data_IF_024541119466
#
_entry.id   IF_024541119466
#
_cell.length_a   1.000
_cell.length_b   1.000
_cell.length_c   1.000
_cell.angle_alpha   90.00
_cell.angle_beta   90.00
_cell.angle_gamma   90.00
#
_symmetry.space_group_name_H-M   'P 1'
#
loop_
_entity.id
_entity.type
_entity.pdbx_description
1 polymer ?
#
# COMPACT_ATOMS: atom_id res chain seq x y z
N UNK A 1 14.34 -4.74 18.85
CA UNK A 1 14.94 -5.67 17.48
C UNK A 1 14.42 -5.16 16.23
N UNK A 2 15.38 -4.50 15.77
CA UNK A 2 14.99 -4.35 14.37
C UNK A 2 14.52 -5.58 13.17
N UNK A 3 13.33 -5.27 12.43
CA UNK A 3 12.61 -5.93 11.72
C UNK A 3 14.03 -6.37 10.73
N UNK A 4 14.17 -7.58 10.25
CA UNK A 4 15.34 -8.40 9.34
C UNK A 4 14.55 -8.42 8.15
N UNK A 5 13.03 -7.98 8.13
CA UNK A 5 12.88 -8.77 7.00
C UNK A 5 11.37 -7.59 6.25
N UNK A 6 11.91 -6.21 6.58
CA UNK A 6 10.94 -4.97 6.43
C UNK A 6 9.88 -4.97 5.24
N UNK A 7 8.84 -5.30 5.43
CA UNK A 7 7.40 -4.65 4.45
C UNK A 7 7.50 -3.34 4.08
N UNK A 8 7.59 -2.68 2.83
CA UNK A 8 7.14 -1.45 3.05
C UNK A 8 6.46 -1.41 1.52
N UNK A 9 5.20 -0.99 1.90
CA UNK A 9 3.86 -0.40 0.81
C UNK A 9 3.84 0.69 -0.01
N UNK A 10 4.05 1.13 -0.65
CA UNK A 10 3.46 2.01 -1.64
C UNK A 10 2.04 2.04 -2.15
N UNK A 11 1.07 2.82 -1.81
CA UNK A 11 -0.34 3.30 -2.19
C UNK A 11 -0.69 4.61 -2.63
N UNK A 12 -1.40 5.07 -3.32
CA UNK A 12 -2.24 6.19 -3.57
C UNK A 12 -2.44 6.11 -5.08
N UNK A 13 -3.66 7.43 -5.66
CA UNK A 13 -4.23 7.11 -6.72
C UNK A 13 -3.01 7.11 -7.47
N UNK A 14 -3.32 6.82 -9.27
CA UNK A 14 -2.77 6.68 -10.36
C UNK A 14 -1.91 7.76 -10.77
N UNK A 15 -1.08 7.93 -11.57
CA UNK A 15 -0.31 8.83 -11.78
C UNK A 15 0.86 9.83 -10.61
N UNK A 16 0.82 9.46 -9.18
CA UNK A 16 1.43 10.16 -8.28
C UNK A 16 2.61 9.83 -8.17
N UNK A 17 3.47 8.73 -8.49
CA UNK A 17 4.69 8.65 -9.15
C UNK A 17 5.03 7.43 -7.85
N UNK A 18 3.85 6.37 -7.52
CA UNK A 18 4.35 5.30 -7.12
C UNK A 18 5.53 4.80 -7.67
N UNK A 19 5.80 4.33 -8.66
CA UNK A 19 6.43 3.18 -9.31
C UNK A 19 8.06 3.86 -9.41
N UNK A 20 7.87 5.44 -9.28
CA UNK A 20 8.85 5.81 -9.41
C UNK A 20 9.74 5.95 -8.14
N UNK A 21 8.60 5.99 -7.04
CA UNK A 21 9.74 5.80 -5.25
C UNK A 21 9.58 4.23 -5.46
N UNK A 22 8.67 3.30 -5.43
CA UNK A 22 9.22 2.22 -5.76
C UNK A 22 10.93 1.28 -6.39
N UNK A 23 11.11 2.53 -7.80
CA UNK A 23 12.34 2.15 -8.16
C UNK A 23 13.15 2.80 -7.02
N UNK A 24 13.35 3.72 -6.45
CA UNK A 24 14.17 4.78 -5.76
C UNK A 24 14.37 4.27 -4.38
N UNK A 25 13.36 3.46 -3.79
CA UNK A 25 13.27 2.39 -2.45
C UNK A 25 14.40 1.27 -2.87
N UNK A 26 13.93 0.76 -3.85
CA UNK A 26 14.69 -0.56 -4.12
C UNK A 26 16.03 -0.81 -4.45
N UNK A 27 16.13 0.71 -5.40
CA UNK A 27 17.72 1.03 -5.56
C UNK A 27 18.75 1.24 -4.07
N UNK A 28 17.89 2.37 -3.64
CA UNK A 28 18.39 2.54 -1.97
C UNK A 28 18.42 1.23 -1.29
N UNK A 29 17.83 0.53 -1.13
CA UNK A 29 17.69 -0.72 0.00
C UNK A 29 17.75 -2.27 -0.24
N UNK A 30 18.46 -2.38 -2.06
CA UNK A 30 18.29 -3.49 -2.41
C UNK A 30 16.98 -4.73 -2.66
N UNK A 31 16.27 -4.01 -1.80
CA UNK A 31 15.12 -4.93 -2.12
C UNK A 31 13.92 -4.90 -3.15
N UNK A 32 13.58 -6.39 -3.53
CA UNK A 32 12.64 -6.27 -4.62
C UNK A 32 11.39 -5.74 -4.70
N UNK A 33 10.78 -5.29 -5.90
CA UNK A 33 9.55 -4.99 -6.15
C UNK A 33 8.84 -5.77 -6.67
N UNK A 34 7.61 -6.13 -5.31
CA UNK A 34 6.17 -6.93 -5.92
C UNK A 34 5.46 -6.11 -6.26
N UNK A 35 4.86 -5.69 -7.31
CA UNK A 35 3.24 -5.18 -8.49
C UNK A 35 2.48 -6.11 -8.33
N UNK A 36 1.54 -5.72 -6.72
CA UNK A 36 0.54 -6.21 -6.71
C UNK A 36 -0.69 -5.59 -7.64
N UNK A 37 -1.06 -6.23 -8.89
CA UNK A 37 -1.84 -6.02 -10.05
C UNK A 37 -2.60 -7.20 -10.62
N UNK A 38 -3.53 -6.45 -11.93
CA UNK A 38 -4.77 -7.08 -11.71
C UNK A 38 -4.74 -8.88 -12.53
N UNK A 39 -3.07 -8.88 -12.83
CA UNK A 39 -2.59 -10.11 -13.40
C UNK A 39 -2.68 -11.35 -12.08
N UNK A 40 -2.58 -10.79 -11.22
CA UNK A 40 -2.51 -11.63 -9.78
C UNK A 40 -3.45 -12.13 -9.09
N UNK A 41 -4.56 -11.20 -9.71
CA UNK A 41 -5.73 -11.09 -8.70
C UNK A 41 -7.16 -10.97 -9.67
N UNK A 42 -7.85 -12.13 -9.68
CA UNK A 42 -8.99 -12.45 -10.47
C UNK A 42 -9.70 -11.35 -9.84
N UNK A 43 -10.38 -10.16 -9.81
CA UNK A 43 -11.41 -9.05 -9.53
C UNK A 43 -12.29 -9.51 -9.16
N UNK A 44 -12.82 -9.96 -9.85
CA UNK A 44 -14.47 -10.95 -9.25
C UNK A 44 -14.83 -11.19 -8.16
N UNK A 45 -13.28 -11.28 -6.75
CA UNK A 45 -13.70 -12.17 -6.06
C UNK A 45 -12.97 -11.65 -4.36
N UNK A 46 -12.59 -10.18 -4.50
CA UNK A 46 -12.22 -10.07 -3.33
C UNK A 46 -13.49 -9.79 -2.54
N UNK A 47 -14.92 -9.99 -2.39
CA UNK A 47 -15.74 -10.53 -1.69
C UNK A 47 -15.48 -11.68 -0.89
N UNK A 48 -14.38 -12.35 -1.07
CA UNK A 48 -14.25 -13.52 -0.78
C UNK A 48 -12.98 -13.80 0.16
N UNK A 49 -13.26 -14.77 1.38
CA UNK A 49 -11.81 -14.82 2.36
C UNK A 49 -10.88 -15.23 1.33
N UNK A 50 -10.75 -15.99 0.35
CA UNK A 50 -9.97 -16.42 -0.37
C UNK A 50 -8.36 -15.74 -0.88
N UNK A 51 -9.17 -14.67 -1.24
CA UNK A 51 -8.15 -13.38 -1.59
C UNK A 51 -7.46 -12.81 -0.50
N UNK A 52 -8.07 -12.32 0.95
CA UNK A 52 -7.63 -12.16 1.75
C UNK A 52 -7.02 -13.06 2.63
N UNK A 53 -7.48 -14.06 2.82
CA UNK A 53 -6.21 -15.19 2.48
C UNK A 53 -4.66 -15.46 2.24
N UNK A 54 -4.91 -15.20 0.84
CA UNK A 54 -3.88 -15.16 0.11
C UNK A 54 -2.96 -13.98 0.41
N UNK A 55 -3.45 -12.59 0.51
CA UNK A 55 -2.87 -11.42 1.09
C UNK A 55 -2.26 -11.86 2.77
N UNK A 56 -2.42 -12.38 3.51
CA UNK A 56 -2.34 -12.44 4.64
C UNK A 56 -0.81 -13.66 4.64
N UNK A 57 -1.21 -15.24 3.57
CA UNK A 57 -0.57 -16.13 3.35
C UNK A 57 1.04 -15.48 2.98
N UNK A 58 1.23 -14.20 2.20
CA UNK A 58 2.42 -13.45 1.47
C UNK A 58 2.82 -13.07 2.84
N UNK A 59 2.05 -12.20 3.52
CA UNK A 59 2.84 -11.36 4.37
C UNK A 59 3.56 -12.60 5.73
N UNK A 60 2.92 -13.72 5.82
CA UNK A 60 3.16 -14.87 7.16
C UNK A 60 4.92 -15.43 5.81
N UNK A 61 4.47 -15.73 4.91
CA UNK A 61 5.38 -16.76 3.95
C UNK A 61 6.49 -15.20 4.19
N UNK A 62 6.70 -14.17 3.81
CA UNK A 62 7.81 -13.19 3.88
C UNK A 62 8.45 -13.04 5.06
N UNK A 63 7.60 -12.99 6.11
CA UNK A 63 8.16 -12.94 7.35
C UNK A 63 9.15 -14.66 7.60
N UNK A 64 8.20 -15.55 7.24
CA UNK A 64 9.15 -16.85 7.57
C UNK A 64 10.59 -17.44 6.93
N UNK A 65 10.69 -16.65 5.48
CA UNK A 65 11.48 -16.80 4.41
C UNK A 65 12.92 -16.14 4.84
N UNK A 66 13.02 -15.36 5.91
CA UNK A 66 14.08 -14.45 5.87
C UNK A 66 14.99 -13.86 4.49
N UNK A 67 13.59 -13.55 3.67
CA UNK A 67 14.39 -13.23 2.20
C UNK A 67 15.16 -11.51 2.00
N UNK A 68 14.91 -10.96 2.96
CA UNK A 68 15.03 -9.30 3.11
C UNK A 68 14.07 -8.74 3.02
N UNK A 69 13.69 -7.53 3.30
CA UNK A 69 12.90 -6.97 2.95
C UNK A 69 12.58 -7.05 1.70
N UNK A 70 11.04 -6.47 1.47
CA UNK A 70 10.17 -6.33 -0.02
C UNK A 70 9.57 -5.04 -0.37
N UNK A 71 9.08 -4.02 -0.90
CA UNK A 71 8.69 -3.34 -1.34
C UNK A 71 7.44 -3.59 -2.17
N UNK A 72 6.15 -3.11 -1.99
CA UNK A 72 5.02 -3.59 -2.76
C UNK A 72 4.57 -2.47 -3.43
N UNK A 73 4.20 -2.27 -4.64
CA UNK A 73 3.52 -1.59 -4.98
C UNK A 73 2.48 -1.64 -5.39
N UNK A 74 1.80 -1.32 -4.68
CA UNK A 74 -0.14 -1.48 -4.45
C UNK A 74 -0.28 -2.42 -3.28
N UNK A 75 -1.08 -3.06 -2.74
CA UNK A 75 -1.20 -3.93 -1.35
C UNK A 75 -2.54 -3.52 -0.71
N UNK A 76 -3.31 -4.09 0.14
CA UNK A 76 -4.55 -3.91 0.60
C UNK A 76 -5.49 -2.76 0.94
N UNK A 77 -4.72 -1.35 0.54
CA UNK A 77 -5.47 -0.68 0.87
C UNK A 77 -6.02 -0.07 -1.02
N UNK A 78 -5.11 -0.04 -1.83
CA UNK A 78 -5.83 -0.30 -3.05
C UNK A 78 -6.96 -1.06 -3.45
N UNK A 79 -7.08 -2.49 -3.07
CA UNK A 79 -7.97 -3.31 -3.32
C UNK A 79 -9.34 -2.38 -2.77
N UNK A 80 -9.44 -2.17 -1.57
CA UNK A 80 -10.03 -1.83 -0.65
C UNK A 80 -11.11 -1.01 -1.45
N UNK A 81 -10.34 0.44 -1.49
CA UNK A 81 -10.49 1.76 -2.48
C UNK A 81 -11.16 1.45 -3.58
N UNK A 82 -10.47 0.55 -4.16
CA UNK A 82 -10.83 0.53 -6.18
C UNK A 82 -12.03 -0.67 -6.10
N UNK A 83 -11.92 -1.48 -5.05
CA UNK A 83 -13.25 -2.78 -4.90
C UNK A 83 -14.45 -1.80 -4.61
N UNK A 84 -14.59 -1.08 -3.47
CA UNK A 84 -15.75 -0.15 -3.04
C UNK A 84 -16.04 0.58 -3.78
N UNK A 85 -15.20 1.74 -5.11
CA UNK A 85 -15.52 2.66 -5.72
C UNK A 85 -16.07 2.05 -7.00
N UNK A 86 -15.44 0.84 -7.63
CA UNK A 86 -15.13 0.28 -9.10
C UNK A 86 -16.31 -0.98 -9.03
N UNK A 87 -15.95 -1.67 -8.20
CA UNK A 87 -15.96 -3.57 -8.00
C UNK A 87 -17.78 -3.30 -6.97
N UNK A 88 -17.96 -2.19 -6.79
CA UNK A 88 -19.27 -2.44 -5.89
C UNK A 88 -19.10 -3.45 -4.35
N UNK A 89 -17.79 -3.74 -3.94
CA UNK A 89 -18.00 -4.73 -2.86
C UNK A 89 -18.76 -4.48 -1.23
N UNK A 90 -19.12 -5.29 -0.75
CA UNK A 90 -19.88 -5.08 0.14
C UNK A 90 -19.08 -4.66 1.21
N UNK A 91 -19.12 -3.47 1.52
CA UNK A 91 -18.31 -2.40 2.69
C UNK A 91 -18.28 -3.13 3.74
N UNK A 92 -18.97 -3.80 4.39
CA UNK A 92 -18.79 -3.88 5.97
C UNK A 92 -17.88 -4.59 6.02
N UNK A 93 -18.07 -6.42 4.75
CA UNK A 93 -17.16 -7.46 4.48
C UNK A 93 -15.66 -6.86 4.27
N UNK A 94 -15.98 -6.34 2.67
CA UNK A 94 -14.25 -5.46 2.96
C UNK A 94 -13.40 -4.65 3.54
N UNK A 95 -14.31 -4.15 4.60
CA UNK A 95 -13.14 -3.57 5.64
C UNK A 95 -12.96 -4.62 6.75
N UNK A 96 -13.57 -5.57 7.14
CA UNK A 96 -13.39 -6.40 8.16
C UNK A 96 -12.26 -6.97 7.75
N UNK A 97 -12.07 -7.40 6.59
CA UNK A 97 -10.76 -8.09 5.53
C UNK A 97 -10.00 -7.34 5.70
N UNK A 98 -9.96 -6.09 5.15
CA UNK A 98 -9.38 -5.21 4.92
C UNK A 98 -8.50 -4.83 6.90
N UNK A 99 -8.69 -4.60 7.85
CA UNK A 99 -8.36 -4.54 9.48
C UNK A 99 -7.84 -5.86 9.82
N UNK A 100 -8.04 -7.31 8.92
CA UNK A 100 -7.72 -8.30 9.00
C UNK A 100 -5.84 -8.46 8.64
N UNK A 101 -5.87 -7.95 7.11
CA UNK A 101 -4.48 -7.47 6.84
C UNK A 101 -3.91 -6.36 7.45
N UNK A 102 -3.72 -5.45 7.81
CA UNK A 102 -3.87 -4.51 8.30
C UNK A 102 -3.07 -4.59 9.79
N UNK A 103 -3.75 -5.59 10.99
CA UNK A 103 -3.23 -6.52 11.97
C UNK A 103 -2.04 -7.03 11.60
N UNK A 104 -2.24 -7.91 10.60
CA UNK A 104 -0.98 -9.19 10.59
C UNK A 104 0.16 -7.93 9.67
N UNK A 105 0.33 -6.75 9.00
CA UNK A 105 0.98 -5.95 8.52
C UNK A 105 1.59 -4.82 9.71
N UNK A 106 0.73 -4.78 10.67
CA UNK A 106 1.32 -4.15 11.68
C UNK A 106 2.33 -5.03 12.59
N UNK A 107 1.36 -6.04 12.86
CA UNK A 107 2.41 -7.44 13.55
C UNK A 107 4.03 -7.69 12.62
N UNK A 108 4.14 -7.34 11.42
CA UNK A 108 5.28 -7.44 10.74
C UNK A 108 6.00 -6.33 10.54
N UNK A 109 5.33 -5.15 11.59
CA UNK A 109 6.39 -3.85 11.45
C UNK A 109 6.24 -3.47 9.73
N UNK A 110 5.37 -3.64 9.14
CA UNK A 110 5.33 -2.84 8.37
C UNK A 110 5.11 -1.45 7.93
N UNK A 111 5.85 -0.40 7.07
CA UNK A 111 5.54 0.74 6.87
C UNK A 111 5.05 0.86 5.62
N UNK A 112 3.82 1.54 5.74
CA UNK A 112 3.00 2.08 4.55
C UNK A 112 3.24 3.56 4.03
N UNK A 113 3.64 3.68 3.08
CA UNK A 113 3.78 5.13 2.20
C UNK A 113 2.04 5.16 1.38
N UNK A 114 1.73 6.34 1.69
CA UNK A 114 0.81 7.44 1.11
C UNK A 114 1.51 8.16 0.17
N UNK A 115 1.39 7.83 -1.16
CA UNK A 115 1.78 8.86 -2.40
C UNK A 115 0.80 10.08 -2.49
N UNK A 116 0.89 11.17 -2.14
CA UNK A 116 -0.34 12.18 -2.52
C UNK A 116 -0.05 12.57 -3.82
N UNK A 117 -1.13 13.44 -4.36
CA UNK A 117 -1.08 14.32 -5.87
C UNK A 117 -0.12 15.62 -5.45
N UNK A 118 0.93 15.77 -6.31
CA UNK A 118 1.56 17.59 -5.82
C UNK A 118 0.47 18.75 -5.89
N UNK A 119 -0.45 18.59 -6.07
CA UNK A 119 -1.43 19.82 -6.77
C UNK A 119 -2.95 19.48 -6.75
N UNK A 120 -3.91 19.55 -5.80
CA UNK A 120 -5.56 19.51 -6.52
C UNK A 120 -5.87 20.48 -7.47
N UNK A 121 -4.88 20.71 -7.76
CA UNK A 121 -5.51 21.98 -9.11
C UNK A 121 -4.58 21.73 -10.28
N UNK A 122 -3.96 20.14 -10.38
CA UNK A 122 -4.18 19.51 -11.67
C UNK A 122 -5.25 18.25 -11.60
N UNK A 123 -6.58 18.75 -11.15
CA UNK A 123 -7.36 17.85 -11.05
C UNK A 123 -8.14 18.52 -11.90
N UNK A 124 -7.89 19.12 -12.84
CA UNK A 124 -8.83 19.40 -14.10
C UNK A 124 -9.00 18.24 -14.92
N UNK A 125 -7.77 17.24 -14.94
CA UNK A 125 -7.47 15.98 -15.04
C UNK A 125 -7.91 14.91 -14.48
N UNK A 126 -8.65 14.98 -13.30
CA UNK A 126 -8.74 14.04 -12.33
C UNK A 126 -10.46 14.22 -12.40
N UNK A 127 -10.89 12.54 -12.82
CA UNK A 127 -12.01 12.43 -12.10
C UNK A 127 -12.60 13.07 -11.08
N UNK A 128 -14.21 13.01 -10.78
CA UNK A 128 -14.56 13.27 -9.60
C UNK A 128 -14.22 11.90 -8.59
N UNK A 129 -14.06 10.65 -9.02
CA UNK A 129 -13.69 9.56 -8.78
C UNK A 129 -12.31 9.47 -7.90
N UNK A 130 -11.15 9.80 -8.85
CA UNK A 130 -9.51 10.32 -8.22
C UNK A 130 -9.99 10.85 -6.96
N UNK A 131 -10.56 12.15 -6.35
CA UNK A 131 -10.53 13.02 -5.55
C UNK A 131 -10.89 11.86 -4.22
N UNK A 132 -12.04 11.24 -4.93
CA UNK A 132 -12.89 10.35 -3.68
C UNK A 132 -12.00 9.22 -3.00
N UNK A 133 -11.32 8.66 -4.31
CA UNK A 133 -10.33 7.59 -3.93
C UNK A 133 -9.02 7.93 -3.62
N UNK A 134 -8.37 9.16 -3.41
CA UNK A 134 -7.52 10.00 -2.37
C UNK A 134 -8.02 10.31 -1.51
N UNK A 135 -8.98 10.89 -1.08
CA UNK A 135 -9.87 10.56 -0.05
C UNK A 135 -10.08 9.82 1.10
N UNK A 136 -10.39 8.49 0.52
CA UNK A 136 -10.00 7.24 1.36
C UNK A 136 -8.83 6.79 1.25
N UNK A 137 -8.12 6.47 0.51
CA UNK A 137 -6.50 6.24 1.10
C UNK A 137 -6.23 6.89 1.61
N UNK A 138 -6.71 8.48 2.23
CA UNK A 138 -5.81 9.06 3.45
C UNK A 138 -6.53 8.84 4.99
N UNK A 139 -7.84 8.56 4.73
CA UNK A 139 -8.56 8.65 5.83
C UNK A 139 -8.60 7.19 5.99
N UNK A 140 -8.13 6.19 5.22
CA UNK A 140 -7.74 4.73 6.16
C UNK A 140 -6.18 4.53 6.35
N UNK A 141 -5.49 5.66 5.79
CA UNK A 141 -3.77 5.11 6.22
C UNK A 141 -3.87 5.96 7.55
N UNK A 142 -4.71 7.18 7.50
CA UNK A 142 -4.27 7.94 8.98
C UNK A 142 -4.66 8.00 10.07
N UNK A 143 -6.66 7.36 9.93
CA UNK A 143 -7.13 7.46 10.95
C UNK A 143 -7.33 5.73 11.43
N UNK A 144 -7.20 4.84 10.38
CA UNK A 144 -7.68 3.52 10.90
C UNK A 144 -6.44 2.32 11.02
N UNK A 145 -5.39 2.40 10.13
CA UNK A 145 -3.83 1.75 9.72
C UNK A 145 -3.53 1.88 10.92
N UNK A 146 -3.39 0.51 11.68
CA UNK A 146 -2.44 0.23 12.88
C UNK A 146 -0.60 0.34 12.44
N UNK A 147 0.12 0.46 10.94
CA UNK A 147 0.94 0.34 10.68
C UNK A 147 1.83 1.67 10.61
N UNK A 148 3.13 1.80 10.71
CA UNK A 148 3.30 3.03 10.32
C UNK A 148 3.51 3.31 9.03
N UNK A 149 2.77 4.77 9.23
CA UNK A 149 2.07 5.25 8.01
C UNK A 149 3.18 7.16 7.22
N UNK A 150 3.91 6.94 6.43
CA UNK A 150 4.57 7.92 5.89
C UNK A 150 2.99 8.92 4.72
N UNK A 151 3.10 9.67 4.54
CA UNK A 151 2.71 10.57 3.43
C UNK A 151 3.55 11.50 2.45
N UNK A 152 3.93 11.45 1.38
CA UNK A 152 5.09 12.06 0.25
C UNK A 152 4.05 12.40 -0.89
N UNK A 153 4.64 12.75 -1.33
CA UNK A 153 4.47 13.59 -2.84
C UNK A 153 5.73 13.66 -4.07
N UNK A 154 5.19 13.65 -5.13
CA UNK A 154 6.39 13.79 -6.20
C UNK A 154 7.74 14.15 -5.84
N UNK A 155 7.57 15.38 -5.19
CA UNK A 155 8.70 16.73 -5.22
C UNK A 155 9.23 16.39 -3.85
N UNK A 156 8.89 15.49 -3.24
CA UNK A 156 9.71 15.14 -2.18
C UNK A 156 9.80 13.22 -1.76
N UNK A 157 10.14 12.59 -2.61
CA UNK A 157 10.88 11.08 -2.79
C UNK A 157 11.87 11.42 -2.09
N UNK A 158 12.68 11.82 -2.57
CA UNK A 158 14.31 11.24 -2.04
C UNK A 158 13.99 11.90 -0.35
N UNK A 159 13.50 12.50 -0.04
CA UNK A 159 12.88 12.67 1.80
C UNK A 159 12.18 12.01 2.29
N UNK A 160 11.39 10.97 1.34
CA UNK A 160 10.98 10.14 1.85
C UNK A 160 11.36 8.52 1.81
N UNK A 161 12.74 8.61 0.69
CA UNK A 161 13.52 7.36 0.83
C UNK A 161 14.23 7.61 2.05
N UNK A 162 15.21 8.56 2.20
CA UNK A 162 15.83 8.97 3.43
C UNK A 162 15.08 8.55 4.44
N UNK A 163 14.21 8.64 5.00
CA UNK A 163 13.20 8.56 6.01
C UNK A 163 13.04 7.20 6.21
N UNK A 164 12.57 6.40 5.29
CA UNK A 164 12.17 5.01 5.24
C UNK A 164 13.72 4.20 5.58
N UNK A 165 14.79 4.61 4.83
CA UNK A 165 16.37 4.01 5.14
C UNK A 165 16.73 3.85 6.96
N UNK A 166 16.06 5.09 7.43
CA UNK A 166 16.58 5.29 8.89
C UNK A 166 15.55 4.28 9.87
N UNK A 167 14.28 4.43 9.31
CA UNK A 167 13.28 3.29 9.77
C UNK A 167 13.42 1.96 9.88
N UNK A 168 14.17 1.12 8.50
CA UNK A 168 15.00 -0.05 8.31
C UNK A 168 16.28 -0.40 8.79
N UNK A 169 17.05 1.11 8.90
CA UNK A 169 18.32 0.48 9.49
C UNK A 169 18.76 0.33 11.10
#
# INVERSE_FOLDING_TARGET
MKNKNPIIIVEGIDRVGKTTLCNMLSEATGFPIYKYDESVVSYDKMDNDNETDKMRQLIKLHELTNAGGVIFDRFHMSDFVYGILNRKYCTLHARDNLLLIDSDLSAAEAIVILVDPVDIKYSSDMHGSDLSMHCLFFSYAFLKSKCCTLATDYNHLDACVNCVKELIE
#
